data_IF_551279808983
#
_entry.id   IF_551279808983
#
_cell.length_a   1.000
_cell.length_b   1.000
_cell.length_c   1.000
_cell.angle_alpha   90.00
_cell.angle_beta   90.00
_cell.angle_gamma   90.00
#
_symmetry.space_group_name_H-M   'P 1'
#
loop_
_entity.id
_entity.type
_entity.pdbx_description
1 polymer ?
#
# COMPACT_ATOMS: atom_id res chain seq x y z
N UNK A 1 -1.72 6.06 -1.99
CA UNK A 1 -2.72 4.61 -2.38
C UNK A 1 -4.20 4.65 -0.78
N UNK A 2 -5.11 4.15 -1.49
CA UNK A 2 -6.43 4.22 -0.20
C UNK A 2 -7.36 3.65 -0.36
N UNK A 3 -8.06 2.66 -0.12
CA UNK A 3 -9.27 2.27 -0.21
C UNK A 3 -9.20 1.17 -1.37
N UNK A 4 -7.97 0.37 -1.20
CA UNK A 4 -7.65 -0.91 -2.10
C UNK A 4 -8.35 -2.41 -1.43
N UNK A 5 -9.35 -2.64 -1.94
CA UNK A 5 -9.60 -4.06 -1.35
C UNK A 5 -10.29 -4.84 -2.12
N UNK A 6 -9.50 -6.73 -2.40
CA UNK A 6 -10.27 -7.46 -3.51
C UNK A 6 -11.00 -8.13 -2.48
N UNK A 7 -12.20 -8.80 -2.84
CA UNK A 7 -13.19 -9.51 -2.86
C UNK A 7 -12.60 -10.77 -1.68
N UNK A 8 -12.88 -11.49 -0.69
CA UNK A 8 -12.62 -12.83 0.04
C UNK A 8 -12.11 -13.99 -0.99
N UNK A 9 -13.39 -14.20 -2.12
CA UNK A 9 -13.75 -14.51 -3.20
C UNK A 9 -12.49 -14.79 -4.57
N UNK A 10 -11.26 -13.79 -4.38
CA UNK A 10 -10.43 -13.16 -5.19
C UNK A 10 -8.81 -13.24 -4.51
N UNK A 11 -8.81 -13.51 -3.45
CA UNK A 11 -8.03 -13.82 -2.66
C UNK A 11 -6.92 -14.70 -3.07
N UNK A 12 -5.38 -14.47 -3.31
CA UNK A 12 -4.64 -15.64 -3.77
C UNK A 12 -4.41 -15.39 -5.18
N UNK A 13 -5.14 -14.94 -6.01
CA UNK A 13 -5.11 -14.78 -7.01
C UNK A 13 -4.21 -13.73 -7.73
N UNK A 14 -3.82 -12.62 -7.07
CA UNK A 14 -2.44 -12.22 -7.39
C UNK A 14 -2.98 -10.91 -7.76
N UNK A 15 -4.42 -10.49 -7.65
CA UNK A 15 -5.16 -9.38 -8.33
C UNK A 15 -4.61 -8.13 -7.15
N UNK A 16 -4.76 -8.25 -5.56
CA UNK A 16 -3.46 -7.20 -5.34
C UNK A 16 -2.46 -6.69 -5.62
N UNK A 17 -1.43 -7.48 -6.09
CA UNK A 17 -0.46 -7.52 -6.77
C UNK A 17 -0.38 -6.65 -7.91
N UNK A 18 -0.80 -7.06 -9.17
CA UNK A 18 -1.64 -6.70 -10.38
C UNK A 18 -2.04 -4.80 -10.07
N UNK A 19 -3.28 -4.86 -8.94
CA UNK A 19 -3.73 -3.71 -9.18
C UNK A 19 -2.41 -2.77 -8.00
N UNK A 20 -1.34 -2.90 -7.37
CA UNK A 20 -0.37 -2.49 -6.47
C UNK A 20 0.27 -1.85 -7.61
N UNK A 21 1.04 -2.83 -8.21
CA UNK A 21 1.90 -2.96 -9.28
C UNK A 21 1.22 -1.59 -10.67
N UNK A 22 -0.05 -1.54 -11.18
CA UNK A 22 -0.43 -0.78 -11.74
C UNK A 22 -0.42 0.53 -11.20
N UNK A 23 -0.93 1.01 -10.32
CA UNK A 23 -0.87 2.08 -9.57
C UNK A 23 0.65 2.95 -9.60
N UNK A 24 1.59 1.95 -9.00
CA UNK A 24 2.96 2.40 -9.21
C UNK A 24 3.19 2.95 -10.39
N UNK A 25 3.32 1.68 -11.06
CA UNK A 25 3.80 2.52 -12.63
C UNK A 25 3.04 3.86 -13.09
N UNK A 26 1.73 4.07 -12.91
CA UNK A 26 0.84 5.02 -13.06
C UNK A 26 1.36 6.25 -12.63
N UNK A 27 2.17 5.89 -11.22
CA UNK A 27 2.53 6.76 -10.42
C UNK A 27 3.75 7.79 -10.95
N UNK A 28 4.51 6.55 -11.59
CA UNK A 28 5.67 6.98 -11.84
C UNK A 28 5.52 7.71 -13.21
N UNK A 29 4.89 7.22 -13.88
CA UNK A 29 4.13 8.46 -15.35
C UNK A 29 3.82 9.40 -15.25
N UNK A 30 3.27 9.97 -13.73
CA UNK A 30 2.93 11.21 -13.38
C UNK A 30 4.15 11.58 -13.32
N UNK A 31 4.63 11.48 -12.69
CA UNK A 31 6.33 11.56 -12.20
C UNK A 31 5.90 12.31 -10.95
N UNK A 32 4.97 11.32 -10.08
CA UNK A 32 5.32 11.34 -8.69
C UNK A 32 7.05 10.80 -7.58
N UNK A 33 7.32 11.49 -6.69
CA UNK A 33 8.26 11.18 -6.31
C UNK A 33 8.24 10.18 -4.97
N UNK A 34 6.55 9.78 -4.63
CA UNK A 34 6.58 9.17 -3.59
C UNK A 34 4.86 8.95 -3.69
N UNK A 35 4.77 7.09 -3.01
CA UNK A 35 3.05 6.82 -2.73
C UNK A 35 3.22 6.60 -1.38
N UNK A 36 2.16 6.82 -0.79
CA UNK A 36 2.28 6.98 0.45
C UNK A 36 0.71 5.49 1.06
N UNK A 37 0.48 5.38 1.64
CA UNK A 37 -0.70 4.76 2.39
C UNK A 37 -0.47 4.73 3.78
N UNK A 38 -1.53 4.28 4.17
CA UNK A 38 -2.23 3.89 5.91
C UNK A 38 -2.67 2.40 5.80
N UNK A 39 -2.38 1.70 6.91
CA UNK A 39 -3.32 0.25 6.92
C UNK A 39 -3.22 0.25 8.47
N UNK A 40 -3.76 -1.07 8.98
CA UNK A 40 -3.35 -1.44 10.32
C UNK A 40 -2.94 -2.55 10.52
N UNK A 41 -2.04 -3.09 11.61
CA UNK A 41 -1.48 -3.86 11.70
C UNK A 41 -2.46 -5.13 11.45
N UNK A 42 -3.78 -5.61 12.08
CA UNK A 42 -4.75 -6.76 11.87
C UNK A 42 -4.33 -7.32 10.02
N UNK A 43 -4.05 -6.63 9.04
CA UNK A 43 -4.22 -6.66 7.56
C UNK A 43 -2.47 -7.18 6.89
N UNK A 44 -2.28 -8.07 7.97
CA UNK A 44 -0.90 -8.88 7.56
C UNK A 44 -0.97 -8.79 6.21
N UNK A 45 -1.77 -9.44 5.48
CA UNK A 45 -1.94 -9.95 4.37
C UNK A 45 -1.11 -8.39 3.46
N UNK A 46 -1.68 -7.39 3.41
CA UNK A 46 -1.85 -6.37 2.90
C UNK A 46 -0.39 -5.54 3.32
N UNK A 47 -0.28 -5.75 4.50
CA UNK A 47 1.43 -5.05 4.91
C UNK A 47 2.66 -5.83 4.18
N UNK A 48 2.93 -7.45 4.38
CA UNK A 48 3.44 -8.45 3.21
C UNK A 48 3.28 -8.20 2.06
N UNK A 49 2.35 -7.50 1.47
CA UNK A 49 2.32 -7.34 -0.39
C UNK A 49 3.16 -6.25 -0.58
N UNK A 50 2.37 -4.74 0.30
CA UNK A 50 3.04 -3.57 0.14
C UNK A 50 4.73 -3.68 0.59
N UNK A 51 5.30 -4.64 1.76
CA UNK A 51 6.44 -4.69 2.19
C UNK A 51 7.48 -5.22 0.91
N UNK A 52 6.79 -6.27 -0.20
CA UNK A 52 6.97 -6.91 -1.15
C UNK A 52 7.32 -6.16 -1.99
N UNK A 53 6.51 -4.90 -2.61
CA UNK A 53 6.64 -3.85 -3.20
C UNK A 53 7.92 -2.66 -3.13
N UNK A 54 8.27 -2.93 -1.63
CA UNK A 54 9.37 -1.54 -1.56
C UNK A 54 8.88 -0.40 -0.41
N UNK A 55 7.73 -1.38 -0.36
CA UNK A 55 6.99 0.35 0.93
C UNK A 55 8.08 -0.26 1.79
N UNK A 56 7.93 0.83 2.65
CA UNK A 56 9.03 1.06 3.65
C UNK A 56 7.71 1.41 4.85
N UNK A 57 7.74 1.41 6.37
CA UNK A 57 7.03 1.52 7.59
C UNK A 57 7.94 3.48 7.77
N UNK A 58 7.24 4.59 7.76
CA UNK A 58 7.33 5.88 8.32
C UNK A 58 6.89 6.39 9.81
N UNK A 59 6.98 7.08 9.94
CA UNK A 59 6.25 8.12 10.75
C UNK A 59 4.67 8.68 10.56
N UNK A 60 3.92 8.62 11.14
CA UNK A 60 2.62 8.93 10.78
C UNK A 60 2.66 10.31 10.24
N UNK A 61 1.87 10.52 8.63
CA UNK A 61 1.85 11.99 8.19
C UNK A 61 0.65 12.08 8.16
N UNK A 62 -0.31 11.91 9.07
CA UNK A 62 -1.48 12.33 9.61
C UNK A 62 -2.81 11.53 10.15
N UNK A 63 -2.87 12.38 10.77
CA UNK A 63 -4.35 11.44 11.67
C UNK A 63 -4.77 9.61 11.41
N UNK A 64 -4.72 9.11 11.97
CA UNK A 64 -5.71 7.76 11.75
C UNK A 64 -6.07 7.41 13.14
N UNK A 65 -7.38 7.12 13.46
CA UNK A 65 -8.46 6.88 14.48
C UNK A 65 -8.40 5.45 15.61
N UNK A 66 -7.14 4.76 14.23
CA UNK A 66 -6.98 3.54 15.14
C UNK A 66 -5.47 3.46 15.51
N UNK A 67 -5.85 3.17 16.54
CA UNK A 67 -4.50 3.18 17.38
C UNK A 67 -3.06 1.91 16.55
N UNK A 68 -3.96 1.13 16.25
CA UNK A 68 -2.39 0.12 15.42
C UNK A 68 -2.68 0.51 13.97
N UNK A 69 -2.75 1.77 13.36
CA UNK A 69 -2.26 2.38 12.04
C UNK A 69 -0.81 2.22 12.21
N UNK A 70 -0.61 2.05 11.24
CA UNK A 70 0.73 1.46 10.58
C UNK A 70 0.78 2.54 8.86
N UNK A 71 1.95 3.25 9.03
CA UNK A 71 1.98 4.25 7.73
C UNK A 71 3.23 3.78 6.59
N UNK A 72 2.87 3.68 5.69
CA UNK A 72 4.08 3.49 4.61
C UNK A 72 4.49 4.21 3.57
N UNK A 73 5.52 4.25 3.03
CA UNK A 73 5.87 4.91 2.18
C UNK A 73 6.87 3.74 0.85
N UNK A 74 6.50 4.12 -0.41
CA UNK A 74 7.47 3.62 -1.48
C UNK A 74 8.00 4.92 -2.78
N UNK A 75 9.18 5.03 -2.05
CA UNK A 75 9.78 6.39 -3.32
C UNK A 75 10.24 5.75 -4.50
N UNK A 76 9.41 6.36 -5.31
CA UNK A 76 9.47 5.79 -7.12
C UNK A 76 11.21 6.82 -7.23
N UNK A 77 11.47 5.62 -8.16
CA UNK A 77 12.76 5.92 -8.74
C UNK A 77 12.63 6.06 -10.38
#
# INVERSE_FOLDING_TARGET
MKRMYVLPDYHGMGIGKALTEALLCQAKEMGYGSVRLDSVRELDKALRLYQAFGFKEIEPYRFNPHPEAVFMEYRIS
#
